data_IF_998324864031
#
_entry.id   IF_998324864031
#
_cell.length_a   1.000
_cell.length_b   1.000
_cell.length_c   1.000
_cell.angle_alpha   90.00
_cell.angle_beta   90.00
_cell.angle_gamma   90.00
#
_symmetry.space_group_name_H-M   'P 1'
#
loop_
_entity.id
_entity.type
_entity.pdbx_description
1 polymer ?
#
# COMPACT_ATOMS: atom_id res chain seq x y z
N UNK A 1 18.96 -6.49 -5.91
CA UNK A 1 19.96 -6.10 -6.04
C UNK A 1 20.60 -7.08 -5.11
N UNK A 2 21.99 -6.97 -5.85
CA UNK A 2 22.85 -8.03 -5.99
C UNK A 2 24.69 -7.27 -5.51
N UNK A 3 24.55 -7.91 -4.50
CA UNK A 3 26.29 -7.35 -3.99
C UNK A 3 26.99 -8.29 -3.47
N UNK A 4 28.56 -8.62 -4.02
CA UNK A 4 29.49 -9.28 -3.91
C UNK A 4 30.33 -8.58 -3.36
N UNK A 5 31.79 -8.89 -2.81
CA UNK A 5 32.88 -8.39 -2.54
C UNK A 5 34.11 -9.54 -3.53
N UNK A 6 35.47 -9.24 -3.08
CA UNK A 6 36.65 -9.94 -3.54
C UNK A 6 38.09 -9.54 -2.78
N UNK A 7 38.29 -10.52 -1.61
CA UNK A 7 39.76 -10.52 -1.00
C UNK A 7 40.57 -10.76 -1.73
N UNK A 8 41.40 -9.59 -1.75
CA UNK A 8 42.97 -10.11 -2.59
C UNK A 8 43.95 -10.49 -1.51
N UNK A 9 45.30 -11.63 -1.30
CA UNK A 9 45.80 -12.16 -0.16
C UNK A 9 47.03 -12.19 -1.20
N UNK A 10 48.39 -11.76 -0.98
CA UNK A 10 49.36 -11.76 -1.76
C UNK A 10 48.91 -12.48 -3.61
N UNK A 11 48.10 -11.89 -4.25
CA UNK A 11 48.10 -12.04 -5.65
C UNK A 11 47.02 -13.17 -5.88
N UNK A 12 46.67 -14.02 -5.08
CA UNK A 12 45.46 -14.91 -4.47
C UNK A 12 44.23 -14.25 -4.66
N UNK A 13 43.15 -14.20 -5.04
CA UNK A 13 41.63 -13.43 -5.46
C UNK A 13 40.29 -14.59 -5.41
N UNK A 14 39.62 -14.12 -4.16
CA UNK A 14 38.92 -15.19 -3.50
C UNK A 14 37.73 -13.79 -3.67
N UNK A 15 36.38 -14.31 -4.20
CA UNK A 15 35.08 -13.84 -4.42
C UNK A 15 34.36 -14.57 -3.25
N UNK A 16 33.59 -13.37 -2.53
CA UNK A 16 32.36 -13.62 -1.34
C UNK A 16 31.42 -14.43 -2.04
N UNK A 17 30.68 -15.13 -0.98
CA UNK A 17 28.85 -15.10 -1.34
C UNK A 17 28.57 -13.80 -2.18
N UNK A 18 27.19 -14.01 -2.17
CA UNK A 18 26.53 -12.80 -3.13
C UNK A 18 25.44 -12.82 -2.21
N UNK A 19 24.91 -11.37 -1.65
CA UNK A 19 23.97 -10.88 -0.58
C UNK A 19 23.09 -10.40 -2.17
N UNK A 20 21.59 -10.43 -1.75
CA UNK A 20 20.51 -10.47 -2.92
C UNK A 20 19.81 -9.92 -1.89
N UNK A 21 19.13 -8.65 -2.47
CA UNK A 21 17.74 -8.12 -1.69
C UNK A 21 16.52 -7.78 -3.45
N UNK A 22 15.42 -7.83 -2.35
CA UNK A 22 14.25 -7.27 -3.65
C UNK A 22 14.11 -5.95 -3.33
N UNK A 23 13.22 -5.30 -4.41
CA UNK A 23 13.04 -4.03 -4.08
C UNK A 23 11.12 -4.24 -4.48
N UNK A 24 10.34 -4.44 -3.10
CA UNK A 24 8.78 -3.96 -3.54
C UNK A 24 8.32 -3.35 -4.85
N UNK A 25 7.17 -4.06 -5.50
CA UNK A 25 6.55 -2.81 -6.53
C UNK A 25 6.03 -1.95 -5.93
N UNK A 26 5.93 -0.81 -5.89
CA UNK A 26 4.94 0.19 -5.85
C UNK A 26 3.70 -0.04 -6.78
N UNK A 27 2.52 0.02 -6.58
CA UNK A 27 1.48 0.08 -7.42
C UNK A 27 0.16 0.11 -7.01
N UNK A 28 0.35 1.57 -6.24
CA UNK A 28 -1.19 1.77 -5.95
C UNK A 28 -2.27 2.12 -6.91
N UNK A 29 -3.70 1.95 -6.25
CA UNK A 29 -4.97 1.72 -7.39
C UNK A 29 -6.12 3.08 -6.58
N UNK A 30 -6.66 3.69 -7.81
CA UNK A 30 -8.15 4.29 -7.39
C UNK A 30 -9.47 3.70 -8.36
N UNK A 31 -10.12 3.56 -7.40
CA UNK A 31 -11.56 3.00 -8.07
C UNK A 31 -12.20 4.04 -7.63
N UNK A 32 -13.73 3.64 -8.31
CA UNK A 32 -15.19 4.61 -7.68
C UNK A 32 -16.33 3.48 -7.37
N UNK A 33 -16.79 3.47 -6.03
CA UNK A 33 -17.56 2.49 -5.73
C UNK A 33 -18.97 3.07 -4.69
N UNK A 34 -20.06 2.19 -5.38
CA UNK A 34 -21.20 3.22 -4.36
C UNK A 34 -21.32 3.11 -2.91
N UNK A 35 -20.72 1.62 -2.76
CA UNK A 35 -20.83 1.27 -1.30
C UNK A 35 -19.60 0.86 -1.09
N UNK A 36 -19.05 0.84 0.00
CA UNK A 36 -17.75 0.27 0.85
C UNK A 36 -17.87 -1.11 0.53
N UNK A 37 -16.60 -1.58 0.09
CA UNK A 37 -16.32 -3.34 0.09
C UNK A 37 -17.44 -3.56 -1.30
N UNK A 38 -17.88 -3.09 -2.12
CA UNK A 38 -18.46 -3.28 -3.71
C UNK A 38 -17.33 -3.74 -4.58
N UNK A 39 -17.58 -5.25 -5.02
CA UNK A 39 -16.23 -5.29 -5.78
C UNK A 39 -16.89 -5.34 -7.43
N UNK A 40 -17.81 -3.92 -7.84
CA UNK A 40 -18.45 -3.39 -8.62
C UNK A 40 -17.49 -2.10 -9.06
N UNK A 41 -16.51 -1.75 -10.18
CA UNK A 41 -16.07 -0.40 -10.04
C UNK A 41 -16.98 0.39 -11.35
N UNK A 42 -17.49 1.50 -10.75
CA UNK A 42 -18.19 2.80 -11.43
C UNK A 42 -16.99 3.53 -11.73
N UNK A 43 -15.60 2.88 -12.13
CA UNK A 43 -14.97 4.08 -13.07
C UNK A 43 -15.37 3.95 -14.84
N UNK A 44 -15.69 5.57 -15.35
CA UNK A 44 -15.93 5.65 -16.62
C UNK A 44 -17.52 4.90 -16.54
N UNK A 45 -18.68 5.21 -15.65
CA UNK A 45 -19.82 5.63 -15.44
C UNK A 45 -20.41 6.59 -15.52
N UNK A 46 -21.44 6.92 -15.51
CA UNK A 46 -22.15 8.18 -15.04
C UNK A 46 -22.57 8.01 -13.51
N UNK A 47 -22.58 8.75 -12.65
CA UNK A 47 -22.82 8.99 -11.42
C UNK A 47 -23.84 10.24 -11.43
N UNK A 48 -25.33 10.28 -10.81
CA UNK A 48 -26.71 10.86 -10.80
C UNK A 48 -25.68 12.06 -9.84
N UNK A 49 -26.46 13.31 -10.55
CA UNK A 49 -26.37 14.80 -9.87
C UNK A 49 -27.16 14.28 -8.07
N UNK A 50 -25.78 14.57 -6.93
CA UNK A 50 -26.21 14.24 -5.87
C UNK A 50 -26.50 12.84 -4.92
N UNK A 51 -25.77 11.94 -6.42
CA UNK A 51 -25.95 10.38 -5.88
C UNK A 51 -24.20 10.44 -5.13
N UNK A 52 -24.22 9.88 -3.76
CA UNK A 52 -23.18 9.32 -2.76
C UNK A 52 -22.54 8.42 -3.40
N UNK A 53 -21.02 8.66 -3.47
CA UNK A 53 -20.27 7.54 -3.55
C UNK A 53 -18.94 7.63 -3.15
N UNK A 54 -18.19 6.39 -3.66
CA UNK A 54 -16.75 6.46 -2.37
C UNK A 54 -15.74 6.39 -3.85
N UNK A 55 -14.61 7.59 -3.43
CA UNK A 55 -13.13 7.16 -3.84
C UNK A 55 -12.55 5.71 -3.17
N UNK A 56 -12.05 4.72 -3.87
CA UNK A 56 -11.70 3.86 -2.75
C UNK A 56 -9.94 3.48 -3.54
N UNK A 57 -9.11 3.82 -2.43
CA UNK A 57 -7.97 3.73 -2.87
C UNK A 57 -6.92 2.43 -1.99
N UNK A 58 -7.00 1.93 -3.11
CA UNK A 58 -5.76 0.68 -2.65
C UNK A 58 -4.08 1.10 -2.55
N UNK A 59 -3.66 0.85 -1.45
CA UNK A 59 -1.95 0.95 -1.67
C UNK A 59 -1.34 -0.46 -2.22
N UNK A 60 -0.29 -0.10 -2.40
CA UNK A 60 0.69 -1.09 -2.86
C UNK A 60 1.18 -1.75 -1.49
N UNK A 61 1.18 -3.43 -1.53
CA UNK A 61 1.41 -4.10 -0.68
C UNK A 61 3.25 -4.26 -0.48
N UNK A 62 3.31 -4.11 1.10
CA UNK A 62 4.67 -4.44 1.78
C UNK A 62 4.72 -5.09 2.13
N UNK A 63 5.79 -6.44 1.36
CA UNK A 63 5.76 -8.14 1.44
C UNK A 63 6.29 -8.18 3.38
N UNK A 64 5.99 -9.37 3.74
CA UNK A 64 6.78 -9.75 5.12
C UNK A 64 8.33 -9.99 4.53
N UNK A 65 8.77 -9.61 5.85
CA UNK A 65 10.44 -9.58 5.38
C UNK A 65 10.96 -8.21 4.98
N UNK A 66 10.22 -7.14 5.11
CA UNK A 66 10.68 -6.02 4.91
C UNK A 66 11.65 -5.32 5.75
N UNK A 67 13.16 -5.43 5.07
CA UNK A 67 14.49 -4.96 5.79
C UNK A 67 13.81 -3.82 6.65
N UNK A 68 13.00 -3.08 6.72
CA UNK A 68 12.73 -1.68 7.43
C UNK A 68 11.69 -2.05 8.51
N UNK A 69 11.42 -0.49 8.50
CA UNK A 69 10.55 0.25 9.21
C UNK A 69 9.06 1.09 8.42
N UNK A 70 8.31 0.56 8.93
CA UNK A 70 7.26 1.63 7.89
C UNK A 70 7.07 2.79 8.85
N UNK A 71 7.79 4.10 8.24
CA UNK A 71 7.61 5.41 9.01
C UNK A 71 6.69 6.16 8.57
N UNK A 72 5.84 6.26 7.34
CA UNK A 72 5.36 6.55 7.27
C UNK A 72 4.36 5.81 5.96
N UNK A 73 3.13 5.93 6.12
CA UNK A 73 1.85 5.97 5.23
C UNK A 73 0.92 6.73 5.20
N UNK A 74 0.83 7.10 3.85
CA UNK A 74 0.15 8.25 3.45
C UNK A 74 -0.76 7.92 2.15
N UNK A 75 -2.00 8.71 2.17
CA UNK A 75 -3.09 8.63 0.63
C UNK A 75 -3.29 9.88 0.59
N UNK A 76 -2.93 10.98 -0.67
CA UNK A 76 -3.10 11.84 -0.79
C UNK A 76 -4.17 12.23 -2.21
N UNK A 77 -4.78 12.72 -2.15
CA UNK A 77 -5.91 13.48 -3.39
C UNK A 77 -6.50 14.49 -3.82
N UNK A 78 -6.28 15.24 -4.71
CA UNK A 78 -6.19 16.59 -4.68
C UNK A 78 -7.91 16.36 -5.61
N UNK A 79 -8.85 16.51 -4.54
CA UNK A 79 -10.32 16.39 -5.11
C UNK A 79 -10.76 17.15 -6.77
N UNK A 80 -11.03 17.05 -7.67
CA UNK A 80 -12.15 18.38 -7.83
C UNK A 80 -13.58 18.71 -7.33
N UNK A 81 -12.97 19.33 -6.31
CA UNK A 81 -14.16 20.52 -5.79
C UNK A 81 -15.35 20.97 -6.72
N UNK A 82 -14.81 21.40 -7.97
CA UNK A 82 -16.14 21.59 -8.84
C UNK A 82 -17.35 20.75 -8.61
N UNK A 83 -17.00 19.69 -8.84
CA UNK A 83 -18.21 18.52 -9.02
C UNK A 83 -18.35 17.63 -7.84
N UNK A 84 -17.20 17.45 -7.27
CA UNK A 84 -17.16 16.49 -5.99
C UNK A 84 -17.00 17.42 -5.08
N UNK A 85 -17.80 17.12 -3.33
CA UNK A 85 -18.07 17.22 -2.24
C UNK A 85 -17.65 16.13 -1.41
N UNK A 86 -16.77 16.70 -0.43
CA UNK A 86 -15.87 16.08 0.54
C UNK A 86 -17.11 15.68 1.30
N UNK A 87 -17.46 14.88 1.76
CA UNK A 87 -18.62 14.34 2.61
C UNK A 87 -18.38 14.55 4.63
N UNK A 88 -16.77 14.37 4.06
CA UNK A 88 -16.31 14.16 5.56
C UNK A 88 -15.84 13.09 6.01
N UNK A 89 -16.67 11.79 5.87
CA UNK A 89 -17.06 10.65 5.95
C UNK A 89 -15.62 9.59 5.46
N UNK A 90 -15.11 8.87 6.03
CA UNK A 90 -13.93 8.09 5.29
C UNK A 90 -13.80 7.03 6.45
N UNK A 91 -13.31 6.01 5.47
CA UNK A 91 -13.08 4.76 6.59
C UNK A 91 -11.00 4.00 5.72
N UNK A 92 -10.72 3.28 6.48
CA UNK A 92 -9.29 2.55 6.01
C UNK A 92 -9.50 1.06 6.39
N UNK A 93 -9.09 -0.12 5.81
CA UNK A 93 -9.66 -0.80 5.83
C UNK A 93 -7.76 -2.07 5.43
N UNK A 94 -7.39 -2.63 6.68
CA UNK A 94 -6.33 -3.57 6.74
C UNK A 94 -6.77 -4.70 5.05
N UNK A 95 -5.76 -4.37 4.09
CA UNK A 95 -5.75 -4.95 2.84
C UNK A 95 -4.77 -6.48 3.20
N UNK A 96 -4.47 -7.03 4.15
CA UNK A 96 -4.23 -7.97 4.24
C UNK A 96 -3.77 -8.51 5.49
N UNK A 97 -3.54 -9.36 6.54
CA UNK A 97 -2.84 -9.61 7.31
C UNK A 97 -1.97 -9.44 8.34
N UNK A 98 -1.50 -8.45 9.76
CA UNK A 98 -0.50 -8.23 10.00
C UNK A 98 -0.51 -8.11 11.79
N UNK A 99 0.52 -8.04 11.91
CA UNK A 99 0.77 -7.74 13.22
C UNK A 99 1.97 -6.42 13.88
N UNK A 100 1.40 -5.87 14.77
CA UNK A 100 2.04 -5.14 15.53
C UNK A 100 2.87 -4.84 16.06
N UNK A 101 4.13 -4.18 16.48
CA UNK A 101 5.42 -4.20 17.30
C UNK A 101 4.68 -4.88 18.42
N UNK A 102 3.88 -4.61 19.34
CA UNK A 102 3.17 -5.01 20.93
C UNK A 102 2.70 -6.29 20.69
N UNK A 103 2.52 -7.30 19.35
CA UNK A 103 1.81 -8.68 19.26
C UNK A 103 0.50 -8.14 18.92
N UNK A 104 0.04 -7.31 18.88
CA UNK A 104 -1.30 -6.82 18.43
C UNK A 104 -1.68 -7.47 16.82
N UNK A 105 -2.48 -8.43 16.57
CA UNK A 105 -2.84 -8.87 14.93
C UNK A 105 -3.77 -8.31 14.80
N UNK A 106 -3.82 -7.82 13.39
CA UNK A 106 -4.64 -7.22 12.84
C UNK A 106 -5.03 -8.14 11.41
N UNK A 107 -6.60 -8.38 11.18
CA UNK A 107 -6.97 -9.54 10.22
C UNK A 107 -7.31 -8.49 9.23
N UNK A 108 -7.27 -9.23 7.92
CA UNK A 108 -7.59 -8.35 6.01
C UNK A 108 -9.27 -8.25 6.76
N UNK A 109 -9.72 -6.66 6.19
CA UNK A 109 -10.82 -6.20 6.09
C UNK A 109 -11.12 -5.46 7.66
N UNK A 110 -10.33 -5.85 8.40
CA UNK A 110 -10.88 -5.05 10.16
C UNK A 110 -10.78 -3.46 9.28
N UNK A 111 -11.28 -2.79 10.00
CA UNK A 111 -11.14 -1.14 10.17
C UNK A 111 -10.12 -0.94 11.07
N UNK A 112 -9.45 0.08 10.52
CA UNK A 112 -8.09 0.53 11.22
C UNK A 112 -8.15 1.76 11.07
N UNK A 113 -9.11 2.71 10.89
CA UNK A 113 -8.75 4.22 11.15
C UNK A 113 -9.08 4.71 11.67
N UNK A 114 -8.51 4.49 12.93
CA UNK A 114 -8.53 5.03 14.35
C UNK A 114 -7.26 4.18 14.66
N UNK A 115 -6.49 3.30 14.32
CA UNK A 115 -5.57 2.14 14.47
C UNK A 115 -4.34 3.13 15.34
#
# INVERSE_FOLDING_TARGET
>A
VYNSAEQNTFGQRIKTNTVVNHIPKVNPKKDVVIKVGDKQSQNGATIKLGEKFFYEFTSSDIPAEYAGVVEEWSISDKLDVKHDKFSGQWSVFANSNFVLADGTKVNKGDDISKL
#
